data_IF_726169424050
#
_entry.id   IF_726169424050
#
_cell.length_a   1.000
_cell.length_b   1.000
_cell.length_c   1.000
_cell.angle_alpha   90.00
_cell.angle_beta   90.00
_cell.angle_gamma   90.00
#
_symmetry.space_group_name_H-M   'P 1'
#
loop_
_entity.id
_entity.type
_entity.pdbx_description
1 polymer ?
#
# COMPACT_ATOMS: atom_id res chain seq x y z
N UNK A 1 9.50 8.17 -16.86
CA UNK A 1 8.60 6.97 -16.02
C UNK A 1 8.89 6.70 -14.85
N UNK A 2 7.82 7.06 -13.60
CA UNK A 2 8.39 6.98 -12.43
C UNK A 2 8.88 5.75 -12.31
N UNK A 3 9.84 6.00 -10.65
CA UNK A 3 10.99 4.51 -10.37
C UNK A 3 9.23 3.34 -9.93
N UNK A 4 8.08 3.47 -9.73
CA UNK A 4 7.32 2.34 -9.50
C UNK A 4 7.05 2.38 -11.28
N UNK A 5 6.86 2.93 -12.07
CA UNK A 5 6.58 2.10 -13.28
C UNK A 5 7.72 1.72 -14.37
N UNK A 6 9.42 2.18 -13.79
CA UNK A 6 10.49 1.29 -13.81
C UNK A 6 10.69 0.09 -13.08
N UNK A 7 10.12 -0.47 -12.00
CA UNK A 7 10.09 -1.45 -11.14
C UNK A 7 8.94 -2.34 -11.51
N UNK A 8 7.69 -2.01 -12.26
CA UNK A 8 6.80 -2.65 -12.49
C UNK A 8 7.65 -2.94 -14.22
N UNK A 9 8.06 -1.94 -14.76
CA UNK A 9 8.37 -2.68 -16.22
C UNK A 9 9.90 -3.86 -16.32
N UNK A 10 10.81 -3.26 -14.68
CA UNK A 10 11.92 -4.36 -14.73
C UNK A 10 11.44 -5.83 -13.93
N UNK A 11 10.09 -6.00 -13.11
CA UNK A 11 9.80 -7.01 -12.91
C UNK A 11 8.57 -7.84 -13.67
N UNK A 12 8.42 -6.83 -14.57
CA UNK A 12 7.15 -7.26 -15.80
C UNK A 12 6.86 -8.76 -16.10
N UNK A 13 5.75 -9.29 -15.82
CA UNK A 13 5.45 -10.40 -16.32
C UNK A 13 5.34 -9.80 -17.90
N UNK A 14 5.47 -11.27 -18.82
CA UNK A 14 4.93 -10.50 -20.10
C UNK A 14 4.00 -11.65 -20.65
N UNK A 15 2.65 -10.67 -21.12
CA UNK A 15 1.38 -11.49 -21.98
C UNK A 15 1.67 -12.04 -23.44
N UNK A 16 3.07 -11.66 -23.82
CA UNK A 16 3.18 -11.58 -25.00
C UNK A 16 4.31 -11.83 -24.90
N UNK A 17 4.75 -13.49 -25.41
CA UNK A 17 6.08 -14.55 -25.92
C UNK A 17 6.06 -14.46 -27.26
N UNK A 18 6.49 -13.80 -27.93
CA UNK A 18 6.73 -13.99 -29.32
C UNK A 18 8.25 -14.41 -30.14
N UNK A 19 7.86 -15.53 -30.98
CA UNK A 19 9.41 -16.11 -31.48
C UNK A 19 9.41 -14.85 -32.52
N UNK A 20 11.11 -14.37 -32.25
CA UNK A 20 11.56 -13.80 -32.97
C UNK A 20 11.32 -13.40 -34.51
N UNK A 21 11.25 -12.46 -35.12
CA UNK A 21 10.55 -12.26 -36.36
C UNK A 21 11.61 -11.23 -37.14
N UNK A 22 11.71 -10.86 -38.48
CA UNK A 22 12.30 -9.85 -38.99
C UNK A 22 11.64 -8.43 -38.05
N UNK A 23 10.42 -8.05 -38.42
CA UNK A 23 9.36 -7.06 -38.00
C UNK A 23 10.34 -6.65 -35.98
N UNK A 24 9.87 -7.85 -35.95
CA UNK A 24 10.22 -7.80 -34.25
C UNK A 24 12.32 -7.71 -33.76
N UNK A 25 12.88 -7.66 -35.42
CA UNK A 25 14.34 -7.58 -34.88
C UNK A 25 14.91 -6.04 -35.33
N UNK A 26 13.72 -5.24 -35.88
CA UNK A 26 14.27 -3.87 -36.41
C UNK A 26 14.57 -3.21 -35.45
N UNK A 27 14.59 -3.40 -34.31
CA UNK A 27 14.73 -2.04 -33.26
C UNK A 27 16.30 -2.57 -32.79
N UNK A 28 16.90 -3.42 -33.28
CA UNK A 28 17.95 -3.92 -32.86
C UNK A 28 18.99 -3.78 -33.98
N UNK A 29 18.92 -3.21 -35.29
CA UNK A 29 19.46 -3.38 -36.41
C UNK A 29 20.40 -1.91 -36.71
N UNK A 30 21.29 -2.27 -36.78
CA UNK A 30 22.58 -1.18 -37.56
C UNK A 30 23.60 -1.63 -38.51
N UNK A 31 24.21 -0.40 -39.06
CA UNK A 31 24.85 -0.86 -40.37
C UNK A 31 25.90 -2.26 -40.14
N UNK A 32 25.44 -3.18 -40.72
CA UNK A 32 26.00 -4.56 -40.89
C UNK A 32 25.41 -5.62 -39.85
N UNK A 33 24.60 -5.20 -39.21
CA UNK A 33 23.63 -6.26 -38.30
C UNK A 33 22.25 -5.98 -39.11
N UNK A 34 21.92 -6.72 -40.19
CA UNK A 34 20.74 -6.74 -40.21
C UNK A 34 19.50 -8.44 -39.83
N UNK A 35 18.34 -8.62 -39.19
CA UNK A 35 17.85 -9.98 -39.29
C UNK A 35 18.30 -11.37 -39.78
N UNK A 36 19.17 -10.97 -41.60
CA UNK A 36 19.63 -12.07 -41.76
C UNK A 36 20.99 -12.20 -41.64
N UNK A 37 21.75 -11.48 -41.00
CA UNK A 37 23.04 -11.92 -40.24
C UNK A 37 23.06 -11.98 -38.68
N UNK A 38 21.76 -11.06 -37.75
CA UNK A 38 21.65 -12.30 -36.98
C UNK A 38 21.16 -13.85 -37.24
N UNK A 39 20.05 -14.51 -38.02
CA UNK A 39 19.97 -15.47 -38.25
C UNK A 39 21.26 -16.19 -38.53
N UNK A 40 22.13 -16.12 -39.54
CA UNK A 40 23.35 -16.65 -39.95
C UNK A 40 24.04 -16.78 -38.54
N UNK A 41 24.38 -16.18 -37.99
CA UNK A 41 24.88 -15.84 -36.59
C UNK A 41 24.71 -16.83 -36.00
N UNK A 42 23.26 -17.29 -35.53
CA UNK A 42 22.55 -17.74 -34.36
C UNK A 42 23.15 -19.46 -35.47
N UNK A 43 22.83 -19.98 -36.36
CA UNK A 43 23.14 -20.53 -37.00
C UNK A 43 24.61 -21.39 -37.33
N UNK A 44 25.36 -20.51 -37.51
CA UNK A 44 27.09 -20.64 -37.04
C UNK A 44 27.51 -21.02 -35.59
N UNK A 45 26.59 -20.47 -35.00
CA UNK A 45 26.55 -20.87 -32.84
C UNK A 45 25.75 -22.43 -32.94
N UNK A 46 25.34 -23.19 -33.99
CA UNK A 46 25.11 -24.28 -33.74
C UNK A 46 23.35 -24.17 -33.49
N UNK A 47 22.81 -22.89 -33.10
CA UNK A 47 21.57 -22.94 -32.31
C UNK A 47 20.59 -23.07 -33.28
N UNK A 48 19.29 -22.96 -32.97
CA UNK A 48 18.22 -22.62 -33.89
C UNK A 48 17.49 -21.37 -33.78
N UNK A 49 17.25 -20.73 -34.73
CA UNK A 49 16.47 -19.09 -34.37
C UNK A 49 15.16 -19.15 -33.69
N UNK A 50 14.41 -20.46 -33.86
CA UNK A 50 13.07 -20.85 -33.51
C UNK A 50 12.94 -20.53 -32.13
N UNK A 51 14.07 -20.89 -31.20
CA UNK A 51 14.45 -20.89 -29.74
C UNK A 51 14.95 -19.29 -29.28
N UNK A 52 14.40 -17.85 -30.63
CA UNK A 52 14.49 -17.02 -29.78
C UNK A 52 13.44 -16.16 -29.74
N UNK A 53 12.91 -15.47 -28.78
CA UNK A 53 12.36 -14.84 -28.29
C UNK A 53 12.14 -13.48 -28.16
N UNK A 54 11.27 -12.41 -28.47
CA UNK A 54 11.13 -11.04 -27.89
C UNK A 54 9.69 -10.74 -27.06
N UNK A 55 9.98 -10.40 -25.51
CA UNK A 55 8.61 -10.03 -24.79
C UNK A 55 8.20 -8.35 -25.24
N UNK A 56 7.10 -7.76 -24.24
CA UNK A 56 6.47 -6.96 -24.22
C UNK A 56 6.99 -6.20 -22.84
N UNK A 57 8.09 -6.74 -21.94
CA UNK A 57 8.60 -6.93 -21.18
C UNK A 57 9.05 -5.09 -21.36
N UNK A 58 9.62 -3.92 -20.84
CA UNK A 58 9.67 -3.50 -20.65
C UNK A 58 11.35 -3.03 -20.66
N UNK A 59 11.84 -3.75 -19.83
CA UNK A 59 13.75 -4.19 -19.45
C UNK A 59 13.52 -5.65 -19.48
N UNK A 60 14.63 -6.15 -20.30
CA UNK A 60 15.31 -7.72 -20.09
C UNK A 60 14.28 -8.44 -20.82
N UNK A 61 13.94 -8.17 -22.71
CA UNK A 61 12.70 -8.63 -23.53
C UNK A 61 13.31 -9.54 -24.44
N UNK A 62 14.93 -9.82 -24.40
CA UNK A 62 15.76 -10.84 -25.51
C UNK A 62 15.32 -12.31 -24.95
N UNK A 63 15.26 -13.35 -25.64
CA UNK A 63 15.38 -14.68 -24.53
C UNK A 63 15.61 -15.54 -25.91
N UNK A 64 16.55 -16.25 -25.03
CA UNK A 64 16.50 -17.68 -25.49
C UNK A 64 15.90 -18.87 -24.59
N UNK A 65 14.58 -19.47 -25.25
CA UNK A 65 13.97 -20.27 -24.95
C UNK A 65 13.93 -21.65 -25.38
N UNK A 66 14.20 -23.27 -25.21
CA UNK A 66 13.76 -24.40 -25.39
C UNK A 66 13.65 -24.82 -24.15
N UNK A 67 11.95 -24.53 -24.22
CA UNK A 67 10.91 -25.01 -23.72
C UNK A 67 10.97 -26.86 -23.00
N UNK A 68 10.85 -27.24 -24.31
CA UNK A 68 11.61 -28.92 -23.98
C UNK A 68 12.19 -29.15 -23.19
N UNK A 69 13.60 -28.41 -22.82
CA UNK A 69 14.51 -29.47 -22.49
C UNK A 69 14.49 -27.84 -20.72
N UNK A 70 13.53 -26.87 -20.27
CA UNK A 70 13.60 -26.27 -19.48
C UNK A 70 14.42 -25.01 -19.67
N UNK A 71 15.25 -24.69 -20.71
CA UNK A 71 16.26 -23.51 -20.96
C UNK A 71 15.90 -22.40 -21.02
N UNK A 72 16.05 -21.53 -20.20
CA UNK A 72 15.89 -20.23 -20.32
C UNK A 72 17.14 -18.94 -20.33
N UNK A 73 17.28 -18.46 -21.37
CA UNK A 73 18.79 -17.54 -21.15
C UNK A 73 18.01 -16.12 -21.39
N UNK A 74 18.27 -14.92 -20.17
CA UNK A 74 18.51 -13.86 -20.89
C UNK A 74 19.18 -13.58 -21.78
N UNK A 75 19.08 -13.03 -23.16
CA UNK A 75 19.77 -12.45 -24.31
C UNK A 75 20.20 -11.00 -23.75
N UNK A 76 19.67 -9.98 -22.88
CA UNK A 76 19.52 -8.50 -22.77
C UNK A 76 18.94 -7.83 -24.01
N UNK A 77 19.98 -8.30 -25.17
CA UNK A 77 19.51 -7.95 -26.19
C UNK A 77 20.41 -8.38 -27.46
N UNK A 78 19.02 -8.46 -28.65
CA UNK A 78 20.34 -9.20 -29.86
C UNK A 78 21.04 -8.21 -31.13
N UNK A 79 22.20 -7.88 -30.01
CA UNK A 79 23.12 -7.07 -30.85
C UNK A 79 24.24 -8.13 -30.78
N UNK A 80 25.43 -7.89 -31.85
CA UNK A 80 26.21 -9.20 -31.99
C UNK A 80 26.82 -9.07 -31.06
N UNK A 81 27.69 -7.96 -30.40
CA UNK A 81 28.91 -7.68 -29.45
C UNK A 81 28.23 -8.17 -27.78
N UNK A 82 26.72 -8.47 -27.83
CA UNK A 82 26.28 -8.20 -26.83
C UNK A 82 26.20 -10.11 -26.71
N UNK A 83 25.38 -10.95 -27.51
CA UNK A 83 25.61 -12.29 -28.20
C UNK A 83 26.72 -13.04 -27.82
N UNK A 84 28.00 -12.37 -28.23
CA UNK A 84 29.14 -13.13 -28.18
C UNK A 84 29.82 -12.74 -26.85
N UNK A 85 29.74 -11.36 -26.39
CA UNK A 85 29.81 -11.25 -25.22
C UNK A 85 29.67 -12.77 -23.77
N UNK A 86 28.25 -12.43 -23.97
CA UNK A 86 27.51 -13.62 -23.34
C UNK A 86 28.00 -15.29 -23.43
N UNK A 87 28.76 -15.54 -24.27
CA UNK A 87 28.84 -17.02 -25.06
C UNK A 87 27.60 -18.09 -24.48
N UNK A 88 26.49 -17.81 -25.87
CA UNK A 88 25.27 -18.33 -25.51
C UNK A 88 25.22 -19.71 -25.32
N UNK A 89 26.25 -20.56 -26.38
CA UNK A 89 26.20 -21.96 -26.44
C UNK A 89 27.05 -22.49 -25.56
N UNK A 90 27.84 -21.93 -24.82
CA UNK A 90 28.44 -22.35 -23.23
C UNK A 90 27.61 -21.95 -22.54
N UNK A 91 26.53 -21.22 -22.12
CA UNK A 91 25.96 -21.00 -21.30
C UNK A 91 24.75 -22.24 -21.34
N UNK A 92 24.13 -22.29 -22.37
CA UNK A 92 23.07 -23.27 -22.89
C UNK A 92 23.28 -24.58 -22.11
N UNK A 93 25.26 -24.78 -22.76
CA UNK A 93 25.44 -26.30 -22.11
C UNK A 93 25.87 -26.58 -20.64
N UNK A 94 25.95 -25.46 -19.83
CA UNK A 94 26.36 -25.04 -18.81
C UNK A 94 24.93 -25.46 -17.67
N UNK A 95 23.52 -25.05 -17.87
CA UNK A 95 22.70 -25.59 -17.50
C UNK A 95 22.34 -26.53 -18.25
N UNK A 96 22.65 -27.49 -18.69
CA UNK A 96 21.47 -28.70 -19.24
C UNK A 96 21.67 -29.29 -18.32
N UNK A 97 22.29 -30.24 -18.29
CA UNK A 97 22.72 -31.22 -16.94
C UNK A 97 21.97 -31.06 -15.47
N UNK A 98 21.80 -29.80 -15.32
CA UNK A 98 21.12 -29.35 -13.73
C UNK A 98 19.77 -29.31 -13.67
N UNK A 99 19.15 -28.64 -15.17
CA UNK A 99 17.87 -28.42 -15.40
C UNK A 99 17.37 -29.63 -15.40
N UNK A 100 18.39 -30.73 -16.61
CA UNK A 100 17.40 -31.60 -16.79
C UNK A 100 17.45 -32.30 -15.70
N UNK A 101 18.56 -32.75 -15.15
CA UNK A 101 18.21 -33.54 -13.05
C UNK A 101 16.77 -33.22 -12.37
N UNK A 102 16.74 -31.52 -12.40
CA UNK A 102 15.57 -31.18 -11.82
C UNK A 102 14.30 -31.78 -12.08
N UNK A 103 14.73 -31.39 -13.56
CA UNK A 103 12.94 -31.80 -14.36
C UNK A 103 12.47 -33.75 -13.82
N UNK A 104 13.81 -34.29 -14.47
CA UNK A 104 13.90 -35.84 -13.97
C UNK A 104 13.31 -36.12 -12.54
N UNK A 105 13.78 -35.36 -12.05
CA UNK A 105 13.66 -35.41 -10.39
C UNK A 105 12.23 -34.61 -9.91
N UNK A 106 11.67 -33.96 -10.63
CA UNK A 106 10.40 -32.83 -10.38
C UNK A 106 10.44 -32.34 -9.64
N UNK A 107 11.82 -31.40 -9.18
CA UNK A 107 11.98 -30.42 -8.38
C UNK A 107 11.98 -29.38 -9.15
N UNK A 108 10.69 -29.27 -8.97
CA UNK A 108 9.84 -27.47 -9.60
C UNK A 108 10.66 -26.14 -9.06
N UNK A 109 10.57 -26.33 -7.42
CA UNK A 109 10.65 -25.24 -6.65
C UNK A 109 12.43 -24.97 -6.92
N UNK A 110 13.40 -25.81 -7.26
CA UNK A 110 14.17 -25.23 -7.95
C UNK A 110 14.40 -24.82 -8.90
N UNK A 111 13.66 -26.01 -9.77
CA UNK A 111 13.73 -25.45 -11.37
C UNK A 111 13.22 -23.78 -11.52
N UNK A 112 12.43 -23.55 -11.40
CA UNK A 112 11.74 -22.23 -11.22
C UNK A 112 12.77 -20.83 -10.57
N UNK A 113 13.80 -21.33 -10.09
CA UNK A 113 14.61 -20.82 -9.57
C UNK A 113 15.65 -20.12 -11.04
N UNK A 114 15.96 -21.25 -12.16
CA UNK A 114 15.99 -21.07 -13.03
C UNK A 114 15.53 -20.21 -14.44
N UNK A 115 14.37 -19.96 -13.93
CA UNK A 115 13.44 -19.68 -14.80
C UNK A 115 13.56 -18.03 -14.89
N UNK A 116 13.74 -17.02 -15.68
CA UNK A 116 13.26 -15.50 -15.18
C UNK A 116 12.15 -15.19 -14.88
N UNK A 117 12.26 -14.27 -13.83
CA UNK A 117 10.92 -13.80 -13.82
C UNK A 117 9.90 -13.51 -14.39
N UNK A 118 9.87 -12.83 -15.32
CA UNK A 118 9.13 -12.27 -16.42
C UNK A 118 8.53 -14.02 -17.34
N UNK A 119 8.98 -14.82 -17.65
CA UNK A 119 9.26 -16.24 -18.27
C UNK A 119 8.28 -17.49 -17.23
N UNK A 120 7.90 -17.15 -15.38
CA UNK A 120 7.58 -18.03 -15.05
C UNK A 120 6.36 -18.64 -15.31
N UNK A 121 5.51 -17.53 -15.17
CA UNK A 121 3.73 -17.63 -15.54
C UNK A 121 3.50 -18.03 -17.09
N UNK A 122 4.98 -17.79 -17.66
CA UNK A 122 4.75 -18.52 -19.65
C UNK A 122 4.64 -20.04 -19.26
N UNK A 123 5.90 -20.54 -18.82
CA UNK A 123 6.42 -21.40 -18.69
C UNK A 123 5.36 -22.51 -17.65
N UNK A 124 5.20 -21.60 -16.37
CA UNK A 124 3.25 -22.46 -15.75
C UNK A 124 2.38 -22.68 -16.13
N UNK A 125 1.67 -22.14 -17.19
CA UNK A 125 0.57 -22.25 -18.32
C UNK A 125 0.82 -23.18 -19.26
N UNK A 126 2.06 -23.75 -19.64
CA UNK A 126 2.23 -24.62 -20.65
C UNK A 126 2.74 -26.09 -19.50
N UNK A 127 3.23 -25.89 -18.43
CA UNK A 127 3.71 -27.29 -17.55
C UNK A 127 2.77 -27.54 -16.54
N UNK A 128 1.78 -26.91 -16.29
CA UNK A 128 1.35 -27.37 -14.95
C UNK A 128 0.60 -28.22 -14.48
N UNK A 129 0.17 -29.26 -15.82
CA UNK A 129 -0.15 -30.93 -15.95
C UNK A 129 1.29 -31.60 -16.40
N UNK A 130 1.61 -31.52 -16.46
CA UNK A 130 3.21 -32.24 -16.50
C UNK A 130 3.85 -31.96 -14.56
N UNK A 131 3.43 -31.20 -13.79
CA UNK A 131 3.73 -31.37 -12.43
C UNK A 131 2.91 -32.07 -11.64
N UNK A 132 3.50 -32.79 -10.58
CA UNK A 132 2.88 -33.84 -9.74
C UNK A 132 0.97 -32.75 -9.10
N UNK A 133 0.45 -33.69 -8.70
CA UNK A 133 -1.13 -32.94 -8.59
C UNK A 133 -0.84 -32.91 -6.69
N UNK A 134 0.40 -33.62 -6.27
CA UNK A 134 0.67 -33.28 -4.83
C UNK A 134 1.52 -32.19 -4.86
N UNK A 135 1.53 -31.44 -6.26
CA UNK A 135 2.49 -30.21 -5.82
C UNK A 135 2.63 -29.02 -6.42
N UNK A 136 1.87 -29.38 -7.71
CA UNK A 136 1.23 -28.51 -8.49
C UNK A 136 0.82 -26.73 -7.50
N UNK A 137 -0.23 -27.40 -6.66
CA UNK A 137 -0.28 -26.12 -5.81
C UNK A 137 0.64 -25.29 -5.07
N UNK A 138 1.39 -25.68 -4.42
CA UNK A 138 2.51 -25.67 -3.77
C UNK A 138 3.35 -24.51 -4.74
N UNK A 139 3.75 -25.47 -6.14
CA UNK A 139 4.90 -24.56 -6.91
C UNK A 139 4.27 -23.22 -7.57
N UNK A 140 2.65 -23.73 -7.66
CA UNK A 140 1.98 -22.28 -8.08
C UNK A 140 1.77 -21.19 -6.81
N UNK A 141 1.82 -21.52 -5.86
CA UNK A 141 1.61 -20.40 -4.75
C UNK A 141 3.16 -19.86 -4.45
N UNK A 142 4.30 -20.69 -4.70
CA UNK A 142 5.78 -19.89 -4.74
C UNK A 142 5.74 -19.21 -6.03
N UNK A 143 5.21 -19.11 -6.87
CA UNK A 143 5.21 -18.21 -8.21
C UNK A 143 4.57 -17.52 -7.74
N UNK A 144 4.18 -17.09 -7.60
CA UNK A 144 2.44 -16.25 -7.20
C UNK A 144 3.26 -15.25 -6.56
N UNK A 145 3.71 -15.46 -4.49
CA UNK A 145 4.12 -14.98 -3.76
C UNK A 145 5.48 -14.69 -4.11
N UNK A 146 6.29 -14.90 -5.34
CA UNK A 146 7.87 -14.18 -5.40
C UNK A 146 7.85 -13.28 -6.05
N UNK A 147 6.21 -12.51 -6.45
CA UNK A 147 5.99 -11.49 -7.48
C UNK A 147 4.57 -10.97 -7.24
N UNK A 148 4.50 -9.34 -8.05
CA UNK A 148 3.42 -8.62 -7.40
C UNK A 148 2.26 -8.32 -8.50
N UNK A 149 1.97 -9.80 -9.45
CA UNK A 149 1.44 -9.57 -10.27
C UNK A 149 0.00 -9.40 -10.97
N UNK A 150 -0.80 -9.93 -9.32
CA UNK A 150 -2.21 -9.69 -9.57
C UNK A 150 -2.40 -11.15 -10.39
N UNK A 151 -3.53 -11.25 -10.32
CA UNK A 151 -4.25 -12.78 -10.42
C UNK A 151 -4.96 -12.43 -12.22
N UNK A 152 -4.10 -11.56 -12.66
CA UNK A 152 -4.80 -11.01 -14.16
C UNK A 152 -3.96 -12.07 -15.77
N UNK A 153 -2.91 -11.93 -14.76
CA UNK A 153 -1.97 -12.75 -16.21
C UNK A 153 -2.12 -14.60 -15.93
N UNK A 154 -3.23 -14.75 -14.70
CA UNK A 154 -2.98 -16.17 -14.66
C UNK A 154 -4.55 -17.02 -15.93
N UNK A 155 -4.29 -17.78 -16.46
CA UNK A 155 -5.34 -18.38 -17.13
C UNK A 155 -6.61 -19.07 -16.36
N UNK A 156 -7.85 -18.44 -16.33
CA UNK A 156 -9.03 -19.24 -15.81
C UNK A 156 -8.51 -21.05 -15.49
N UNK A 157 -8.20 -21.08 -16.58
CA UNK A 157 -8.20 -23.17 -16.55
C UNK A 157 -7.18 -23.46 -15.51
N UNK A 158 -5.90 -22.33 -15.91
CA UNK A 158 -4.80 -22.86 -14.70
C UNK A 158 -5.17 -22.90 -13.19
N UNK A 159 -5.76 -21.81 -12.96
CA UNK A 159 -6.49 -21.80 -11.87
C UNK A 159 -7.48 -22.92 -11.16
N UNK A 160 -8.31 -23.19 -12.27
CA UNK A 160 -9.66 -23.94 -11.59
C UNK A 160 -8.62 -25.54 -11.90
N UNK A 161 -7.40 -25.45 -12.76
CA UNK A 161 -7.29 -26.64 -12.20
C UNK A 161 -6.29 -26.48 -11.12
N UNK A 162 -5.47 -25.88 -10.17
CA UNK A 162 -4.08 -25.52 -9.38
C UNK A 162 -5.39 -25.85 -8.17
N UNK A 163 -6.27 -24.61 -8.27
CA UNK A 163 -7.33 -24.87 -6.29
C UNK A 163 -7.91 -26.29 -6.46
N UNK A 164 -7.90 -27.42 -7.34
CA UNK A 164 -8.18 -28.46 -7.09
C UNK A 164 -7.27 -29.59 -5.90
N UNK A 165 -5.82 -29.03 -6.06
CA UNK A 165 -4.67 -29.68 -5.31
C UNK A 165 -4.39 -28.92 -4.20
N UNK A 166 -5.07 -27.78 -3.78
CA UNK A 166 -4.67 -26.96 -2.27
C UNK A 166 -5.21 -28.22 -1.52
N UNK A 167 -4.30 -27.92 -1.02
CA UNK A 167 -3.68 -28.25 0.89
C UNK A 167 -4.90 -27.55 1.65
N UNK A 168 -5.77 -28.43 2.46
CA UNK A 168 -6.70 -27.90 3.42
C UNK A 168 -5.84 -26.73 4.28
N UNK A 169 -6.57 -25.56 4.86
CA UNK A 169 -5.44 -25.08 5.66
C UNK A 169 -5.45 -25.05 7.55
N UNK A 170 -4.76 -24.74 7.87
CA UNK A 170 -4.93 -25.02 9.43
C UNK A 170 -5.69 -24.17 10.41
N UNK A 171 -6.02 -23.24 9.57
CA UNK A 171 -7.92 -22.42 10.21
C UNK A 171 -8.64 -23.54 10.37
N UNK A 172 -9.32 -23.10 11.46
CA UNK A 172 -10.43 -24.15 12.00
C UNK A 172 -11.58 -23.16 12.27
N UNK A 173 -11.71 -21.86 12.26
CA UNK A 173 -12.65 -20.90 12.56
C UNK A 173 -12.87 -19.82 11.22
N UNK A 174 -13.86 -19.75 10.93
CA UNK A 174 -14.36 -18.11 10.38
C UNK A 174 -13.49 -17.44 10.39
N UNK A 175 -12.85 -16.75 9.23
CA UNK A 175 -12.19 -15.64 9.40
C UNK A 175 -13.33 -14.47 8.84
N UNK A 176 -13.08 -13.15 9.55
CA UNK A 176 -13.14 -11.76 8.75
C UNK A 176 -12.26 -11.82 7.35
N UNK A 177 -13.00 -11.24 6.24
CA UNK A 177 -11.39 -10.91 5.52
C UNK A 177 -11.59 -9.61 5.12
N UNK A 178 -11.10 -8.77 4.22
CA UNK A 178 -11.02 -7.56 3.58
C UNK A 178 -10.49 -7.84 2.41
N UNK A 179 -10.57 -6.08 1.42
CA UNK A 179 -10.07 -6.39 0.15
C UNK A 179 -10.20 -4.61 -0.17
N UNK A 180 -8.97 -4.30 -0.35
CA UNK A 180 -8.99 -2.90 -0.46
C UNK A 180 -9.08 -2.52 -2.52
N UNK A 181 -9.57 -1.67 -2.49
CA UNK A 181 -10.18 -1.19 -3.97
C UNK A 181 -9.81 0.06 -4.03
N UNK A 182 -8.86 0.70 -4.98
CA UNK A 182 -8.15 1.36 -5.79
C UNK A 182 -8.97 1.67 -6.88
N UNK A 183 -8.29 3.03 -7.77
CA UNK A 183 -8.86 3.11 -9.41
C UNK A 183 -8.12 1.78 -9.93
N UNK A 184 -7.30 1.24 -9.38
CA UNK A 184 -6.89 0.43 -10.62
C UNK A 184 -7.02 -0.71 -9.91
N UNK A 185 -7.71 -1.92 -9.04
CA UNK A 185 -7.84 -2.47 -8.81
C UNK A 185 -8.83 -3.31 -9.75
N UNK A 186 -8.98 -5.05 -9.96
CA UNK A 186 -9.59 -5.90 -10.35
C UNK A 186 -10.84 -6.09 -9.74
N UNK A 187 -12.00 -5.87 -10.36
CA UNK A 187 -13.44 -6.07 -10.13
C UNK A 187 -13.01 -7.02 -8.92
N UNK A 188 -14.12 -6.46 -7.93
CA UNK A 188 -14.39 -7.92 -6.61
C UNK A 188 -14.96 -8.63 -6.74
N UNK A 189 -16.05 -9.16 -7.85
CA UNK A 189 -16.43 -10.50 -8.61
C UNK A 189 -15.37 -11.51 -9.13
N UNK A 190 -14.36 -10.95 -9.35
CA UNK A 190 -13.01 -11.32 -10.21
C UNK A 190 -11.78 -11.79 -9.32
N UNK A 191 -12.27 -11.09 -8.15
CA UNK A 191 -10.84 -10.92 -7.08
C UNK A 191 -10.61 -12.64 -6.53
N UNK A 192 -9.62 -12.91 -5.98
CA UNK A 192 -8.98 -13.81 -5.32
C UNK A 192 -7.95 -13.75 -3.80
N UNK A 193 -7.12 -12.73 -3.95
CA UNK A 193 -6.62 -12.23 -2.53
C UNK A 193 -7.40 -11.31 -1.96
N UNK A 194 -7.56 -11.29 -0.59
CA UNK A 194 -8.07 -10.85 0.42
C UNK A 194 -6.92 -10.69 1.47
N UNK A 195 -6.86 -10.48 2.55
CA UNK A 195 -6.69 -9.96 3.86
C UNK A 195 -7.35 -10.19 5.14
N UNK A 196 -6.71 -10.79 6.14
CA UNK A 196 -7.54 -10.66 7.30
C UNK A 196 -6.82 -9.24 8.30
N UNK A 197 -6.55 -8.26 7.57
CA UNK A 197 -6.07 -6.98 8.33
C UNK A 197 -6.18 -5.97 7.44
N UNK A 198 -6.64 -5.61 8.50
CA UNK A 198 -7.89 -3.77 7.82
C UNK A 198 -6.83 -3.04 7.30
N UNK A 199 -6.12 -2.71 7.84
CA UNK A 199 -4.99 -1.97 7.68
C UNK A 199 -4.33 -2.20 6.02
N UNK A 200 -3.71 -3.67 6.12
CA UNK A 200 -2.93 -4.12 4.61
C UNK A 200 -4.12 -4.27 3.73
N UNK A 201 -5.50 -4.08 3.60
CA UNK A 201 -6.54 -3.57 2.97
C UNK A 201 -6.86 -1.86 2.59
N UNK A 202 -6.69 -1.33 3.81
CA UNK A 202 -6.47 0.22 3.74
C UNK A 202 -5.26 0.83 2.45
N UNK A 203 -4.01 -0.11 2.84
CA UNK A 203 -3.17 0.29 2.26
C UNK A 203 -3.15 -0.28 0.41
N UNK A 204 -3.48 -1.43 0.42
CA UNK A 204 -3.71 -2.12 -1.12
C UNK A 204 -4.65 -1.28 -1.91
N UNK A 205 -5.94 -0.47 -1.30
CA UNK A 205 -6.83 0.49 -1.91
C UNK A 205 -6.10 1.67 -1.71
N UNK A 206 -5.31 2.26 -1.22
CA UNK A 206 -4.80 3.95 -1.93
C UNK A 206 -2.92 3.49 -2.52
N UNK A 207 -2.39 2.48 -2.79
CA UNK A 207 -0.99 1.98 -2.88
C UNK A 207 -0.44 2.59 -4.44
N UNK A 208 -1.45 2.20 -5.03
CA UNK A 208 -1.75 3.01 -7.04
C UNK A 208 -2.54 4.10 -7.24
N UNK A 209 -2.84 4.54 -6.60
CA UNK A 209 -3.79 5.89 -6.49
C UNK A 209 -4.78 6.56 -5.53
N UNK A 210 -5.84 6.84 -5.45
CA UNK A 210 -7.17 6.98 -4.55
C UNK A 210 -7.64 5.60 -4.35
N UNK A 211 -7.36 5.31 -2.57
CA UNK A 211 -8.89 4.80 -2.58
C UNK A 211 -10.16 4.81 -3.01
N UNK A 212 -11.21 4.00 -3.15
CA UNK A 212 -12.30 3.72 -3.84
C UNK A 212 -13.51 2.98 -2.61
N UNK A 213 -13.08 1.55 -2.30
CA UNK A 213 -13.67 1.41 -1.19
C UNK A 213 -13.29 0.16 -0.54
N UNK A 214 -13.24 -0.19 0.62
CA UNK A 214 -13.07 -1.54 1.07
C UNK A 214 -14.12 -2.82 0.94
N UNK A 215 -14.31 -3.60 0.90
CA UNK A 215 -14.88 -4.88 1.11
C UNK A 215 -14.65 -5.71 2.21
N UNK A 216 -15.00 -6.09 2.67
CA UNK A 216 -15.71 -7.11 3.84
C UNK A 216 -16.70 -8.11 3.70
N UNK A 217 -15.94 -9.63 4.04
CA UNK A 217 -16.61 -10.60 3.62
C UNK A 217 -16.30 -11.57 4.70
N UNK A 218 -17.37 -12.73 5.38
CA UNK A 218 -16.42 -13.87 5.82
C UNK A 218 -16.25 -15.05 5.11
N UNK A 219 -15.05 -15.85 5.08
CA UNK A 219 -14.99 -16.89 4.62
C UNK A 219 -14.63 -18.09 5.60
N UNK A 220 -15.37 -19.29 5.64
CA UNK A 220 -15.33 -20.89 6.21
C UNK A 220 -14.36 -21.24 5.70
N UNK A 221 -13.26 -22.08 6.88
CA UNK A 221 -12.49 -22.91 6.49
C UNK A 221 -12.25 -23.71 5.42
N UNK A 222 -13.38 -24.52 4.74
CA UNK A 222 -13.51 -24.99 3.73
C UNK A 222 -13.36 -24.49 2.05
N UNK A 223 -13.13 -23.08 2.22
CA UNK A 223 -13.15 -22.39 1.16
C UNK A 223 -12.30 -21.82 1.45
N UNK A 224 -11.34 -21.86 1.77
CA UNK A 224 -9.79 -20.99 2.13
C UNK A 224 -9.26 -21.91 1.31
N UNK A 225 -8.23 -21.26 0.12
CA UNK A 225 -7.73 -22.31 -0.82
C UNK A 225 -6.10 -21.75 -0.75
N UNK A 226 -5.77 -20.84 0.17
CA UNK A 226 -4.26 -20.46 0.87
C UNK A 226 -4.58 -19.26 1.90
N UNK A 227 -3.76 -19.72 2.86
CA UNK A 227 -3.32 -18.49 3.94
C UNK A 227 -2.14 -18.48 3.75
N UNK A 228 -1.57 -17.29 3.62
CA UNK A 228 0.14 -16.86 4.36
C UNK A 228 -0.08 -15.44 4.73
N UNK A 229 1.42 -15.36 5.41
CA UNK A 229 2.06 -14.38 6.37
C UNK A 229 3.04 -14.47 5.82
N UNK A 230 3.82 -14.08 4.93
CA UNK A 230 5.16 -14.21 4.87
C UNK A 230 5.36 -13.01 4.12
N UNK A 231 4.49 -12.00 3.73
CA UNK A 231 5.15 -10.38 3.47
C UNK A 231 4.42 -9.44 4.50
N UNK A 232 3.63 -10.37 5.91
CA UNK A 232 3.39 -9.34 6.59
C UNK A 232 1.45 -8.85 6.21
N UNK A 233 1.26 -9.58 5.05
CA UNK A 233 0.07 -9.24 4.32
C UNK A 233 -1.10 -9.89 5.01
N UNK A 234 -1.30 -10.94 5.58
CA UNK A 234 -2.27 -12.06 6.45
C UNK A 234 -3.02 -12.40 5.17
N UNK A 235 -2.58 -12.50 4.08
CA UNK A 235 -3.31 -12.74 2.69
C UNK A 235 -4.14 -14.38 2.88
N UNK A 236 -5.54 -14.29 2.24
CA UNK A 236 -6.15 -15.24 2.07
C UNK A 236 -6.97 -15.25 0.55
N UNK A 237 -6.44 -16.24 -0.22
CA UNK A 237 -6.65 -16.94 -1.60
C UNK A 237 -7.96 -17.61 -1.06
N UNK A 238 -8.96 -17.12 -2.23
CA UNK A 238 -10.14 -17.45 -2.10
C UNK A 238 -11.54 -16.85 -3.00
N UNK A 239 -12.35 -18.02 -4.04
CA UNK A 239 -13.41 -17.48 -4.67
C UNK A 239 -13.89 -16.86 -4.27
N UNK A 240 -14.40 -15.31 -5.12
CA UNK A 240 -15.11 -14.92 -4.51
C UNK A 240 -16.78 -15.28 -4.50
N UNK A 241 -17.17 -16.25 -4.86
CA UNK A 241 -18.38 -16.76 -4.90
C UNK A 241 -18.73 -17.86 -3.61
N UNK A 242 -17.99 -17.78 -3.26
CA UNK A 242 -17.53 -18.69 -1.68
C UNK A 242 -18.14 -17.63 -0.71
N UNK A 243 -17.83 -16.78 -0.44
CA UNK A 243 -17.75 -15.62 0.10
C UNK A 243 -19.03 -15.34 0.88
N UNK A 244 -18.76 -15.03 2.17
CA UNK A 244 -20.51 -14.67 2.68
C UNK A 244 -20.54 -13.43 3.05
N UNK A 245 -21.76 -12.67 3.51
CA UNK A 245 -21.75 -11.04 4.07
C UNK A 245 -21.04 -10.14 3.34
N UNK A 246 -20.67 -10.45 2.10
CA UNK A 246 -19.80 -9.30 1.18
C UNK A 246 -20.83 -8.15 1.34
N UNK A 247 -19.55 -6.86 2.09
CA UNK A 247 -20.20 -5.91 2.10
C UNK A 247 -19.20 -4.88 2.02
N UNK A 248 -19.07 -3.00 1.57
CA UNK A 248 -18.85 -1.99 1.63
C UNK A 248 -18.63 -2.10 3.06
N UNK A 249 -17.36 -1.28 3.72
CA UNK A 249 -17.27 0.05 4.37
C UNK A 249 -17.88 0.79 4.22
N UNK A 250 -18.67 1.37 5.02
CA UNK A 250 -18.70 3.54 4.93
C UNK A 250 -17.13 4.11 4.83
N UNK A 251 -17.21 4.42 3.92
CA UNK A 251 -15.95 5.15 3.80
C UNK A 251 -15.85 6.54 2.69
N UNK A 252 -15.61 7.39 2.50
CA UNK A 252 -15.98 8.28 1.89
C UNK A 252 -14.37 8.15 0.46
N UNK A 253 -14.95 7.74 -0.84
CA UNK A 253 -14.00 7.43 -1.70
C UNK A 253 -12.99 8.97 -2.12
N UNK A 254 -11.64 8.64 -2.24
CA UNK A 254 -10.71 9.65 -2.50
C UNK A 254 -10.58 10.05 -4.10
N UNK A 255 -10.46 11.42 -4.50
CA UNK A 255 -10.58 11.42 -5.56
C UNK A 255 -9.62 13.05 -5.62
N UNK A 256 -8.90 13.27 -6.66
CA UNK A 256 -8.11 14.83 -7.10
C UNK A 256 -9.38 16.01 -6.76
N UNK A 257 -10.48 15.73 -7.73
CA UNK A 257 -11.51 16.79 -7.21
C UNK A 257 -12.35 17.00 -5.79
N UNK A 258 -12.15 15.32 -4.95
CA UNK A 258 -12.28 15.69 -3.69
C UNK A 258 -11.67 16.61 -2.41
N UNK A 259 -10.25 16.00 -3.11
CA UNK A 259 -8.97 16.34 -2.36
C UNK A 259 -9.29 18.10 -2.61
N UNK A 260 -9.14 18.72 -4.09
CA UNK A 260 -8.78 20.04 -4.03
C UNK A 260 -10.21 21.16 -3.57
N UNK A 261 -11.26 20.31 -3.81
CA UNK A 261 -12.81 20.78 -3.24
C UNK A 261 -12.53 21.40 -1.43
N UNK A 262 -12.08 20.10 -0.96
CA UNK A 262 -11.73 20.26 0.60
C UNK A 262 -10.78 21.18 0.95
N UNK A 263 -9.53 20.94 0.14
CA UNK A 263 -8.58 22.18 0.07
C UNK A 263 -8.77 23.24 0.05
N UNK A 264 -9.61 24.00 -0.91
CA UNK A 264 -10.09 25.11 -1.47
C UNK A 264 -10.97 25.40 -0.28
N UNK A 265 -11.93 24.73 0.28
CA UNK A 265 -12.63 24.83 1.44
C UNK A 265 -12.08 25.20 2.81
N UNK A 266 -10.97 24.81 3.00
CA UNK A 266 -9.98 24.48 4.80
C UNK A 266 -9.00 25.72 4.68
N UNK A 267 -8.47 26.04 3.61
CA UNK A 267 -7.33 26.75 3.34
C UNK A 267 -7.41 28.47 3.78
N UNK A 268 -8.50 28.98 3.68
CA UNK A 268 -8.29 29.94 4.58
C UNK A 268 -8.26 29.93 6.17
N UNK A 269 -8.58 29.13 6.54
CA UNK A 269 -8.72 28.88 7.80
C UNK A 269 -7.78 28.05 8.16
N UNK A 270 -7.01 27.53 7.29
CA UNK A 270 -5.44 26.47 7.57
C UNK A 270 -4.27 27.63 7.87
N UNK A 271 -4.38 28.37 6.57
CA UNK A 271 -3.31 29.39 6.21
C UNK A 271 -3.40 30.38 7.53
N UNK A 272 -4.42 30.66 8.17
CA UNK A 272 -4.95 32.13 8.94
C UNK A 272 -4.64 31.73 10.47
N UNK A 273 -4.46 30.29 10.85
CA UNK A 273 -4.31 29.53 11.77
C UNK A 273 -2.87 28.70 12.02
N UNK A 274 -2.11 28.57 10.98
CA UNK A 274 -1.10 27.70 10.45
C UNK A 274 -0.20 28.53 10.47
N UNK A 275 0.28 30.07 10.29
CA UNK A 275 1.28 30.48 10.59
C UNK A 275 1.71 31.12 11.86
N UNK A 276 0.96 30.43 13.08
CA UNK A 276 1.24 30.46 14.44
C UNK A 276 1.89 29.41 15.21
N UNK A 277 2.09 28.29 14.04
CA UNK A 277 3.03 26.63 14.39
C UNK A 277 4.53 27.38 14.34
N UNK A 278 5.16 27.71 15.19
CA UNK A 278 6.47 27.80 15.67
C UNK A 278 7.39 26.77 15.33
N UNK A 279 8.32 26.77 14.11
CA UNK A 279 8.78 25.38 14.08
C UNK A 279 9.97 25.07 15.47
N UNK A 280 10.41 26.68 15.81
CA UNK A 280 11.89 26.92 16.83
C UNK A 280 11.04 25.75 18.29
N UNK A 281 9.92 25.81 18.23
CA UNK A 281 9.17 24.94 19.42
C UNK A 281 9.47 23.34 19.94
N UNK A 282 9.44 22.77 18.20
CA UNK A 282 9.88 21.43 18.26
C UNK A 282 11.52 21.25 17.72
N UNK A 283 12.01 20.46 19.09
CA UNK A 283 13.37 19.81 19.12
C UNK A 283 13.43 18.75 18.75
N UNK A 284 13.81 18.11 17.48
CA UNK A 284 14.54 17.07 16.72
C UNK A 284 14.16 16.97 15.09
N UNK A 285 14.39 15.72 14.67
CA UNK A 285 14.60 15.26 13.66
C UNK A 285 13.09 15.15 12.74
N UNK A 286 12.38 14.45 13.70
CA UNK A 286 11.54 14.00 13.53
C UNK A 286 9.99 14.83 13.69
N UNK A 287 9.65 15.10 12.22
CA UNK A 287 8.49 15.01 11.77
C UNK A 287 7.22 16.45 12.64
N UNK A 288 7.33 17.53 13.58
CA UNK A 288 6.15 17.50 14.75
C UNK A 288 5.77 18.59 14.02
N UNK A 289 6.37 19.59 13.35
CA UNK A 289 5.61 20.15 12.32
C UNK A 289 4.76 20.48 11.28
N UNK A 290 5.38 18.93 10.85
CA UNK A 290 4.33 18.60 9.78
C UNK A 290 3.13 18.21 10.33
N UNK A 291 3.31 17.13 11.47
CA UNK A 291 2.63 16.50 12.50
C UNK A 291 1.53 17.58 12.92
N UNK A 292 1.94 18.90 13.32
CA UNK A 292 1.07 19.77 13.75
C UNK A 292 0.14 20.42 12.49
N UNK A 293 0.56 20.68 11.50
CA UNK A 293 0.26 21.10 10.56
C UNK A 293 -1.13 20.61 9.29
N UNK A 294 -0.88 19.35 10.03
CA UNK A 294 -1.73 17.71 9.31
C UNK A 294 -3.16 17.71 10.35
N UNK A 295 -2.33 17.95 11.60
CA UNK A 295 -3.21 17.80 12.69
C UNK A 295 -4.63 19.10 12.33
N UNK A 296 -3.84 20.02 12.29
CA UNK A 296 -4.76 21.47 12.30
C UNK A 296 -5.42 21.07 11.22
N UNK A 297 -5.28 20.90 9.71
CA UNK A 297 -6.49 20.46 8.93
C UNK A 297 -7.26 19.60 8.74
N UNK A 298 -6.85 18.59 9.38
CA UNK A 298 -8.08 17.56 9.61
C UNK A 298 -8.61 17.64 10.96
N UNK A 299 -8.48 18.77 12.01
CA UNK A 299 -9.38 19.08 13.00
C UNK A 299 -10.30 19.80 12.16
N UNK A 300 -9.88 21.03 11.58
CA UNK A 300 -11.08 21.93 10.46
C UNK A 300 -11.91 21.28 9.83
N UNK A 301 -11.27 19.77 9.27
CA UNK A 301 -12.13 18.76 8.14
C UNK A 301 -13.07 18.09 8.71
N UNK A 302 -12.78 17.40 10.26
CA UNK A 302 -13.38 16.68 10.99
C UNK A 302 -14.81 17.83 11.35
N UNK A 303 -14.02 18.74 12.23
CA UNK A 303 -15.13 19.51 12.08
C UNK A 303 -16.18 20.01 11.61
N UNK A 304 -16.20 20.49 10.35
CA UNK A 304 -16.78 20.34 9.14
C UNK A 304 -17.75 19.72 8.74
N UNK A 305 -17.02 18.09 8.77
CA UNK A 305 -17.99 16.75 8.49
C UNK A 305 -18.92 16.64 9.64
N UNK A 306 -18.41 16.91 10.95
CA UNK A 306 -19.60 17.19 11.88
C UNK A 306 -20.28 18.16 12.36
N UNK A 307 -20.26 19.46 11.35
CA UNK A 307 -20.95 20.05 11.60
C UNK A 307 -21.42 21.73 12.61
N UNK A 308 -19.98 21.43 13.11
CA UNK A 308 -19.29 22.58 14.00
C UNK A 308 -19.59 23.94 13.21
N UNK A 309 -20.31 24.95 13.75
CA UNK A 309 -20.48 26.31 13.28
C UNK A 309 -20.18 27.47 14.04
N UNK A 310 -19.78 26.84 15.43
CA UNK A 310 -19.75 27.65 15.99
C UNK A 310 -18.13 28.35 16.09
N UNK A 311 -17.86 29.52 15.76
CA UNK A 311 -16.32 29.96 15.45
C UNK A 311 -15.45 30.09 16.86
N UNK A 312 -15.81 30.24 17.82
CA UNK A 312 -15.43 29.42 19.47
C UNK A 312 -14.93 28.35 19.47
N UNK A 313 -15.70 27.10 19.02
CA UNK A 313 -15.29 25.97 19.22
C UNK A 313 -14.19 25.62 17.95
N UNK A 314 -14.18 25.94 16.77
CA UNK A 314 -13.34 26.00 15.73
C UNK A 314 -11.92 26.58 16.41
N UNK A 315 -11.89 27.62 16.68
CA UNK A 315 -10.49 28.27 17.62
C UNK A 315 -9.97 27.92 18.43
N UNK A 316 -10.98 26.64 19.74
CA UNK A 316 -10.30 25.98 20.44
C UNK A 316 -9.64 24.88 19.88
N UNK A 317 -10.43 24.24 18.75
CA UNK A 317 -9.98 23.18 18.34
C UNK A 317 -8.57 23.74 16.91
N UNK A 318 -8.27 24.61 16.69
CA UNK A 318 -7.28 25.61 15.72
C UNK A 318 -6.16 25.70 16.61
N UNK A 319 -6.47 26.14 18.15
CA UNK A 319 -5.65 26.08 18.80
C UNK A 319 -4.96 24.84 20.41
N UNK A 320 -5.92 23.94 19.80
CA UNK A 320 -5.16 22.41 20.65
C UNK A 320 -4.48 21.87 19.53
N UNK A 321 -4.85 21.81 18.28
CA UNK A 321 -3.76 21.58 16.83
C UNK A 321 -2.58 22.11 17.10
N UNK A 322 -2.14 23.42 17.33
CA UNK A 322 -1.10 24.07 17.24
C UNK A 322 0.12 23.56 18.38
N UNK A 323 -0.87 23.35 19.61
CA UNK A 323 0.01 23.44 20.87
C UNK A 323 -0.02 22.10 21.17
N UNK A 324 -0.71 20.94 21.02
CA UNK A 324 -1.07 19.67 21.71
C UNK A 324 0.29 19.34 22.00
N UNK A 325 1.76 19.14 21.08
CA UNK A 325 2.67 18.19 21.10
C UNK A 325 3.87 19.24 21.20
N UNK A 326 3.62 20.65 21.77
CA UNK A 326 4.85 21.17 22.42
C UNK A 326 5.52 21.18 23.41
N UNK A 327 5.02 20.75 24.49
CA UNK A 327 5.45 19.44 25.57
C UNK A 327 6.53 18.01 24.89
N UNK A 328 6.15 17.43 23.55
CA UNK A 328 6.60 16.24 23.26
C UNK A 328 8.60 17.02 23.41
N UNK A 329 9.24 15.39 23.89
CA UNK A 329 10.51 15.91 23.90
C UNK A 329 11.19 14.26 23.11
N UNK A 330 10.44 13.46 22.69
CA UNK A 330 10.95 12.20 22.17
C UNK A 330 9.72 11.03 21.33
N UNK A 331 10.29 10.19 20.10
CA UNK A 331 9.23 10.02 19.43
C UNK A 331 8.16 8.63 20.17
N UNK A 332 8.24 8.73 21.64
CA UNK A 332 8.13 7.05 21.97
C UNK A 332 6.83 7.42 22.38
N UNK A 333 5.73 6.48 23.68
CA UNK A 333 4.93 6.33 24.29
C UNK A 333 5.16 7.06 25.35
N UNK A 334 4.34 8.43 25.37
CA UNK A 334 4.21 9.29 26.66
C UNK A 334 3.25 9.74 26.77
N UNK A 335 2.51 9.70 27.98
CA UNK A 335 1.29 10.05 28.87
C UNK A 335 1.35 11.36 29.08
N UNK A 336 2.75 11.97 29.20
CA UNK A 336 2.56 13.15 29.92
C UNK A 336 3.04 14.72 29.09
N UNK A 337 3.07 14.29 28.14
CA UNK A 337 3.29 15.28 26.74
C UNK A 337 2.73 16.30 26.89
N UNK A 338 1.15 15.80 26.81
CA UNK A 338 -0.17 16.94 26.87
C UNK A 338 0.13 18.06 27.75
N UNK A 339 0.16 16.96 29.36
CA UNK A 339 0.46 18.24 30.76
C UNK A 339 1.25 19.11 30.28
N UNK A 340 3.07 18.83 29.74
CA UNK A 340 4.35 19.64 29.49
C UNK A 340 3.70 20.80 28.52
N UNK A 341 2.96 20.04 27.73
CA UNK A 341 2.76 21.51 26.27
C UNK A 341 1.81 22.53 27.37
N UNK A 342 0.95 22.45 28.05
CA UNK A 342 0.52 23.06 29.08
C UNK A 342 0.81 23.98 29.94
N UNK A 343 2.14 23.10 30.49
CA UNK A 343 2.89 24.29 31.54
C UNK A 343 3.64 24.98 31.23
N UNK A 344 4.30 24.50 29.70
CA UNK A 344 4.82 25.32 28.64
C UNK A 344 4.12 26.69 28.69
N UNK A 345 2.84 26.35 28.15
CA UNK A 345 2.01 27.61 27.58
C UNK A 345 1.48 28.35 28.74
N UNK A 346 1.61 28.08 30.00
CA UNK A 346 1.81 28.95 31.46
C UNK A 346 3.01 29.44 31.97
N UNK A 347 3.76 29.26 31.46
CA UNK A 347 5.34 29.52 31.71
C UNK A 347 5.65 31.16 30.80
N UNK A 348 5.52 30.51 29.60
CA UNK A 348 5.54 31.39 28.16
C UNK A 348 4.67 32.89 28.21
N UNK A 349 4.35 34.02 29.40
CA UNK A 349 3.73 34.96 29.17
C UNK A 349 2.94 35.35 28.04
N UNK A 350 4.32 35.26 26.68
CA UNK A 350 4.50 35.35 25.39
C UNK A 350 2.97 34.80 24.39
N UNK A 351 2.91 33.22 24.64
CA UNK A 351 1.75 32.87 23.91
C UNK A 351 0.31 32.72 24.09
N UNK A 352 0.00 33.99 25.40
CA UNK A 352 -1.20 34.36 25.71
C UNK A 352 -2.02 35.07 24.43
N UNK A 353 -0.82 35.30 23.57
CA UNK A 353 -1.38 36.81 22.65
C UNK A 353 -1.28 36.42 21.26
N UNK A 354 -1.50 34.81 20.64
CA UNK A 354 -1.46 34.92 19.51
C UNK A 354 -2.48 33.90 18.79
N UNK A 355 -3.49 33.97 17.79
CA UNK A 355 -4.53 35.33 17.39
C UNK A 355 -5.75 35.07 18.09
N UNK A 356 -5.96 34.01 18.76
CA UNK A 356 -6.90 33.41 19.56
C UNK A 356 -7.75 34.26 20.41
N UNK A 357 -8.96 34.23 19.95
CA UNK A 357 -10.13 35.36 20.80
C UNK A 357 -10.79 34.56 21.63
N UNK A 358 -10.26 33.69 22.85
CA UNK A 358 -10.84 32.59 23.29
C UNK A 358 -10.97 33.80 24.36
N UNK A 359 -12.34 33.36 25.17
CA UNK A 359 -12.79 33.35 26.31
C UNK A 359 -11.87 32.44 27.82
N UNK A 360 -11.57 33.24 28.85
CA UNK A 360 -11.60 32.30 29.57
C UNK A 360 -11.62 30.83 30.06
N UNK A 361 -13.51 30.51 29.71
CA UNK A 361 -13.61 28.85 29.73
C UNK A 361 -13.58 28.60 28.43
N UNK A 362 -12.89 29.33 27.44
CA UNK A 362 -12.70 28.75 26.25
C UNK A 362 -11.28 28.25 26.36
N UNK A 363 -10.42 28.73 26.52
CA UNK A 363 -9.30 28.71 27.19
C UNK A 363 -8.90 27.65 27.98
N UNK A 364 -9.85 27.29 28.92
CA UNK A 364 -9.37 26.51 29.86
C UNK A 364 -10.24 24.77 29.12
N UNK A 365 -11.27 24.73 28.43
CA UNK A 365 -11.99 23.80 27.52
C UNK A 365 -9.96 23.58 26.69
N UNK A 366 -9.77 24.28 26.27
CA UNK A 366 -8.72 24.20 25.10
C UNK A 366 -7.30 23.69 25.58
N UNK A 367 -6.98 24.13 27.22
CA UNK A 367 -5.86 23.64 28.28
C UNK A 367 -6.03 21.74 28.57
N UNK A 368 -7.73 21.64 29.12
CA UNK A 368 -7.67 20.31 29.63
C UNK A 368 -7.92 19.21 28.34
N UNK A 369 -8.33 20.10 27.11
CA UNK A 369 -7.87 18.98 25.80
C UNK A 369 -6.43 18.58 25.15
N UNK A 370 -5.56 19.59 25.20
CA UNK A 370 -4.34 19.68 25.43
C UNK A 370 -3.66 18.45 26.44
N UNK A 371 -4.18 18.94 27.89
CA UNK A 371 -3.62 18.00 29.11
C UNK A 371 -3.82 16.67 28.56
N UNK A 372 -5.20 16.58 28.50
CA UNK A 372 -5.55 14.74 28.15
C UNK A 372 -5.39 14.30 27.16
N UNK A 373 -5.25 14.78 25.96
CA UNK A 373 -5.00 14.08 24.34
C UNK A 373 -4.54 12.90 24.65
N UNK A 374 -3.10 12.74 25.54
CA UNK A 374 -2.78 11.49 25.60
C UNK A 374 -2.64 10.66 26.78
N UNK A 375 -3.34 10.60 27.02
CA UNK A 375 -4.52 9.66 27.60
C UNK A 375 -5.50 9.03 27.70
N UNK A 376 -5.65 7.37 28.30
CA UNK A 376 -7.11 6.97 27.71
C UNK A 376 -8.48 8.06 27.94
N UNK A 377 -9.31 7.67 27.16
CA UNK A 377 -10.84 8.43 26.73
C UNK A 377 -11.32 8.16 27.94
N UNK A 378 -11.99 7.36 28.78
CA UNK A 378 -12.09 6.83 30.01
C UNK A 378 -11.18 8.11 30.81
N UNK A 379 -10.55 8.08 30.96
CA UNK A 379 -9.12 9.29 32.31
C UNK A 379 -9.74 10.73 31.93
N UNK A 380 -9.26 10.95 30.47
CA UNK A 380 -9.48 12.22 29.97
C UNK A 380 -11.00 12.82 29.67
N UNK A 381 -12.10 12.38 29.63
CA UNK A 381 -13.44 12.67 29.51
C UNK A 381 -13.62 12.95 31.31
N UNK A 382 -13.52 11.80 32.00
CA UNK A 382 -13.73 12.14 33.16
C UNK A 382 -13.16 13.24 33.91
N UNK A 383 -11.18 13.70 33.78
CA UNK A 383 -10.98 15.10 34.19
C UNK A 383 -11.85 16.41 33.60
N UNK A 384 -12.23 15.97 32.33
CA UNK A 384 -12.60 17.08 31.96
C UNK A 384 -14.26 17.47 32.62
N UNK A 385 -15.28 16.19 32.66
CA UNK A 385 -16.01 16.58 33.15
C UNK A 385 -15.82 16.90 34.90
N UNK A 386 -15.07 16.73 35.60
CA UNK A 386 -14.62 17.18 36.97
C UNK A 386 -14.61 18.90 37.07
N UNK A 387 -13.94 19.09 36.32
CA UNK A 387 -13.22 20.69 35.94
C UNK A 387 -14.84 21.40 36.40
N UNK A 388 -14.77 22.41 37.75
CA UNK A 388 -16.09 22.91 37.82
C UNK A 388 -15.85 24.12 37.32
N UNK A 389 -14.81 24.53 36.52
CA UNK A 389 -14.63 26.27 35.95
C UNK A 389 -15.54 25.82 34.64
N UNK A 390 -15.64 24.94 33.93
CA UNK A 390 -16.09 24.58 32.53
C UNK A 390 -17.46 24.50 32.78
N UNK A 391 -18.63 25.07 32.37
CA UNK A 391 -20.15 25.05 32.89
C UNK A 391 -20.73 24.11 31.29
N UNK A 392 -20.49 24.04 30.26
CA UNK A 392 -20.70 23.13 29.27
C UNK A 392 -19.43 21.88 29.03
N UNK A 393 -20.21 20.67 30.27
CA UNK A 393 -19.01 19.60 30.22
C UNK A 393 -19.81 18.46 28.61
N UNK A 394 -20.79 18.35 28.15
CA UNK A 394 -20.60 18.07 26.92
C UNK A 394 -20.10 19.18 25.60
N UNK A 395 -20.13 19.90 25.88
CA UNK A 395 -19.34 20.32 24.68
C UNK A 395 -17.54 20.37 25.08
N UNK A 396 -17.35 20.48 25.74
CA UNK A 396 -15.69 20.28 26.01
C UNK A 396 -15.71 18.70 25.95
N UNK A 397 -16.45 17.67 26.24
CA UNK A 397 -16.13 16.29 25.60
C UNK A 397 -16.58 15.93 24.47
N UNK A 398 -17.13 16.60 23.21
CA UNK A 398 -17.24 16.38 22.37
C UNK A 398 -16.06 17.08 21.53
N UNK A 399 -15.94 18.64 22.13
CA UNK A 399 -14.70 19.16 21.16
C UNK A 399 -12.92 18.16 21.74
N UNK A 400 -12.79 17.39 22.51
CA UNK A 400 -11.78 16.57 23.18
C UNK A 400 -12.17 15.58 22.57
N UNK A 401 -13.34 14.99 21.41
CA UNK A 401 -13.69 14.00 20.95
C UNK A 401 -13.20 14.38 19.30
N UNK A 402 -13.44 15.17 19.04
CA UNK A 402 -13.25 15.46 17.47
C UNK A 402 -11.37 15.67 17.74
N UNK A 403 -10.64 16.42 18.52
CA UNK A 403 -9.04 16.59 18.44
C UNK A 403 -8.94 15.63 17.98
N UNK A 404 -8.85 14.06 19.04
CA UNK A 404 -8.45 13.08 19.23
C UNK A 404 -8.90 12.16 18.00
N UNK A 405 -9.91 12.37 17.35
CA UNK A 405 -9.42 11.69 16.05
C UNK A 405 -9.24 12.57 15.15
N UNK A 406 -9.21 13.99 14.19
CA UNK A 406 -8.02 14.57 14.06
C UNK A 406 -6.57 13.94 14.42
N UNK A 407 -6.19 13.94 15.48
CA UNK A 407 -4.87 13.69 16.12
C UNK A 407 -4.77 12.40 15.22
N UNK A 408 -5.75 10.79 15.61
CA UNK A 408 -5.40 9.94 15.25
C UNK A 408 -5.27 9.90 13.69
N UNK A 409 -6.18 10.74 13.24
CA UNK A 409 -6.43 10.55 11.40
C UNK A 409 -4.68 11.09 10.78
N UNK A 410 -3.91 11.68 12.03
CA UNK A 410 -2.65 11.94 11.30
C UNK A 410 -1.72 10.37 11.17
N UNK A 411 -2.21 9.49 12.00
CA UNK A 411 -1.61 8.49 12.49
C UNK A 411 -2.03 7.40 10.75
N UNK A 412 -2.97 7.21 10.19
CA UNK A 412 -3.13 6.94 9.06
C UNK A 412 -2.13 7.67 7.81
N UNK A 413 -1.28 6.76 8.08
CA UNK A 413 0.20 6.72 7.42
C UNK A 413 0.56 5.21 6.76
N UNK A 414 -0.20 4.81 5.64
CA UNK A 414 0.63 3.61 4.83
C UNK A 414 1.46 3.60 4.32
N UNK A 415 2.09 4.49 4.41
CA UNK A 415 3.66 4.30 3.66
C UNK A 415 5.05 3.64 4.68
N UNK A 416 5.72 2.67 4.33
CA UNK A 416 7.05 1.88 4.58
C UNK A 416 6.27 0.81 5.57
N UNK A 417 5.49 -0.14 5.09
CA UNK A 417 5.26 -1.33 6.04
C UNK A 417 5.07 -0.83 7.13
N UNK A 418 4.25 -0.15 7.81
CA UNK A 418 3.99 0.27 9.34
C UNK A 418 2.54 0.46 9.10
N UNK A 419 1.63 -1.25 9.49
CA UNK A 419 0.39 -0.69 8.98
C UNK A 419 -0.45 -1.13 10.48
N UNK A 420 -0.15 0.02 11.50
CA UNK A 420 -1.01 0.20 12.80
C UNK A 420 -1.23 1.34 12.44
N UNK A 421 -2.66 1.03 12.29
CA UNK A 421 -3.63 1.92 12.51
C UNK A 421 -4.82 1.57 13.14
N UNK A 422 -5.24 1.80 14.44
CA UNK A 422 -6.86 0.90 14.72
C UNK A 422 -7.74 1.80 14.39
N UNK A 423 -8.71 1.49 13.87
CA UNK A 423 -9.52 2.46 13.52
C UNK A 423 -11.05 2.75 14.25
N UNK A 424 -10.84 1.47 15.49
CA UNK A 424 -11.45 1.78 16.86
C UNK A 424 -11.18 3.06 17.98
N UNK A 425 -9.86 3.60 17.77
CA UNK A 425 -9.56 4.77 18.11
C UNK A 425 -10.05 5.87 17.60
N UNK A 426 -10.71 5.79 16.41
CA UNK A 426 -12.04 6.91 15.87
C UNK A 426 -13.00 7.14 16.24
N UNK A 427 -13.48 7.75 17.41
CA UNK A 427 -14.85 8.31 18.15
C UNK A 427 -16.05 8.45 17.24
N UNK A 428 -15.55 9.17 16.23
CA UNK A 428 -16.76 9.17 15.05
C UNK A 428 -17.00 8.58 14.35
N UNK A 429 -18.19 8.13 13.79
CA UNK A 429 -18.56 7.48 11.99
C UNK A 429 -17.95 7.96 11.04
N UNK A 430 -18.22 9.36 11.18
CA UNK A 430 -17.76 10.25 10.37
C UNK A 430 -16.52 10.76 10.21
N UNK A 431 -15.45 10.58 11.02
CA UNK A 431 -14.32 10.13 11.19
C UNK A 431 -13.56 9.12 10.26
N UNK A 432 -14.73 7.88 10.68
CA UNK A 432 -13.74 6.77 9.98
C UNK A 432 -14.02 6.99 8.11
N UNK A 433 -14.81 7.79 8.13
CA UNK A 433 -15.49 7.67 6.23
C UNK A 433 -14.08 8.47 5.96
N UNK A 434 -13.64 9.36 6.40
CA UNK A 434 -11.97 10.17 6.13
C UNK A 434 -10.81 9.15 5.76
N UNK A 435 -10.85 7.96 5.98
CA UNK A 435 -9.63 7.36 5.95
C UNK A 435 -8.94 7.16 4.61
N UNK A 436 -9.45 7.36 3.39
CA UNK A 436 -9.07 7.61 1.96
C UNK A 436 -9.05 9.18 2.25
N UNK A 437 -9.51 10.12 2.46
CA UNK A 437 -9.70 11.57 2.22
C UNK A 437 -7.65 11.86 2.88
N UNK A 438 -7.69 11.55 3.95
CA UNK A 438 -6.75 11.77 4.92
C UNK A 438 -4.82 11.25 4.29
N UNK A 439 -5.38 9.86 3.85
CA UNK A 439 -4.42 9.28 3.19
C UNK A 439 -3.88 10.02 1.58
N UNK A 440 -5.03 10.91 1.09
CA UNK A 440 -4.98 11.62 0.03
C UNK A 440 -4.12 12.94 0.35
N UNK A 441 -4.48 13.14 1.21
CA UNK A 441 -4.12 15.00 1.78
C UNK A 441 -2.84 14.60 2.18
N UNK A 442 -1.92 13.34 2.92
CA UNK A 442 -0.97 13.38 3.59
C UNK A 442 0.28 12.82 2.03
N UNK A 443 -0.46 12.34 0.68
CA UNK A 443 0.62 11.99 -0.51
C UNK A 443 0.35 13.28 -0.97
N UNK A 444 -0.08 14.03 -0.92
CA UNK A 444 -0.19 15.81 -1.56
C UNK A 444 0.58 16.34 -0.40
N UNK A 445 1.13 16.07 0.51
CA UNK A 445 2.07 16.92 1.24
C UNK A 445 1.34 17.93 1.89
N UNK A 446 0.01 18.30 2.22
CA UNK A 446 -0.52 19.26 2.77
C UNK A 446 0.18 20.35 3.81
N UNK A 447 1.28 20.18 4.51
CA UNK A 447 1.83 20.49 5.28
C UNK A 447 3.23 21.32 4.78
N UNK A 448 2.81 21.50 3.12
CA UNK A 448 3.98 22.12 2.68
C UNK A 448 3.10 23.28 2.46
N UNK A 449 1.82 23.22 2.58
CA UNK A 449 0.98 24.53 1.74
C UNK A 449 1.08 26.07 3.11
N UNK A 450 1.40 25.50 4.33
CA UNK A 450 1.86 26.31 5.50
C UNK A 450 3.18 27.15 5.38
#
# INVERSE_FOLDING_TARGET
>A
MNIVDVMQASNGVTDQVNQITEELFQPFECEGWTYSDFVQYITDLGLDITNFYVTDSKMLNCFYIDYKNGIYIDCTVFEKGMLEFMKLPERINASKDKIKELLDNQDYLCFYLFVPTSLKVYDFHRRYKDIKTTQVAEVWLDIYTDFDFGFEIWGKAVLDYVFQFCQPTEITEPLTIYRGIGTQSTPLENSYSWTTDLNVALWFATRFGYGQAIATATVYPEDILFYTDDRNEKEVIVRYGNLKEVKLLDLEPCSQDTLQSLVNKHYPYYNGYGRFIDSDWFTGDSHDFSHTARVLFYSLMVADTLKVQDIEDIQILAYCSIFHDTGRCHDGVDENHGYESVNRLEEEDDLDVLPFDLSYENLLIAKDIIRYHCISDEEGISRITENTLISDKNRAVHLYKIFKDADCLDRVRFNNYRYEFDIEYLRFAESRRLLFIVDGLFKGKIEKML
#
